data_IF_224296957962
#
_entry.id   IF_224296957962
#
_cell.length_a   1.000
_cell.length_b   1.000
_cell.length_c   1.000
_cell.angle_alpha   90.00
_cell.angle_beta   90.00
_cell.angle_gamma   90.00
#
_symmetry.space_group_name_H-M   'P 1'
#
loop_
_entity.id
_entity.type
_entity.pdbx_description
1 polymer ?
#
# COMPACT_ATOMS: atom_id res chain seq x y z
N UNK A 1 1.03 -16.02 -29.81
CA UNK A 1 0.20 -16.99 -29.23
C UNK A 1 -0.29 -17.78 -30.29
N UNK A 2 0.16 -18.81 -31.00
CA UNK A 2 -0.23 -19.76 -31.60
C UNK A 2 -0.61 -21.41 -30.70
N UNK A 3 -2.07 -21.12 -31.60
CA UNK A 3 -3.30 -22.74 -31.46
C UNK A 3 -2.74 -23.47 -31.87
N UNK A 4 -3.19 -24.87 -31.55
CA UNK A 4 -2.87 -26.07 -31.62
C UNK A 4 -3.09 -26.17 -33.38
N UNK A 5 -1.74 -26.43 -34.38
CA UNK A 5 -2.01 -26.43 -36.07
C UNK A 5 -1.78 -25.55 -36.95
N UNK A 6 -0.79 -23.96 -35.66
CA UNK A 6 -0.27 -22.98 -36.19
C UNK A 6 -0.93 -21.85 -36.67
N UNK A 7 -2.54 -21.89 -36.26
CA UNK A 7 -3.65 -20.81 -35.98
C UNK A 7 -3.35 -19.73 -35.22
N UNK A 8 -3.68 -18.42 -35.83
CA UNK A 8 -3.41 -17.90 -34.58
C UNK A 8 -4.70 -17.34 -33.36
N UNK A 9 -3.83 -17.71 -32.41
CA UNK A 9 -4.55 -17.77 -31.34
C UNK A 9 -4.81 -16.25 -30.00
N UNK A 10 -6.12 -16.31 -29.48
CA UNK A 10 -5.91 -15.17 -28.24
C UNK A 10 -5.85 -15.43 -27.02
N UNK A 11 -4.09 -14.63 -26.81
CA UNK A 11 -4.66 -15.44 -25.54
C UNK A 11 -4.91 -13.46 -24.77
N UNK A 12 -5.55 -13.37 -23.35
CA UNK A 12 -5.79 -12.35 -22.50
C UNK A 12 -4.82 -12.88 -21.56
N UNK A 13 -3.97 -11.45 -21.41
CA UNK A 13 -2.75 -11.55 -20.40
C UNK A 13 -3.49 -10.90 -19.52
N UNK A 14 -4.08 -10.09 -19.10
CA UNK A 14 -5.13 -9.93 -17.91
C UNK A 14 -6.70 -10.11 -17.25
N UNK A 15 -6.74 -10.15 -16.46
CA UNK A 15 -8.30 -10.68 -15.67
C UNK A 15 -8.35 -8.78 -15.50
N UNK A 16 -9.80 -8.61 -15.93
CA UNK A 16 -10.71 -7.38 -15.90
C UNK A 16 -10.95 -7.50 -14.43
N UNK A 17 -10.29 -6.12 -12.90
CA UNK A 17 -11.22 -6.32 -12.00
C UNK A 17 -11.81 -4.68 -12.06
N UNK A 18 -12.92 -4.51 -12.24
CA UNK A 18 -14.08 -3.33 -12.28
C UNK A 18 -14.24 -2.71 -11.08
N UNK A 19 -13.89 -2.92 -10.18
CA UNK A 19 -14.05 -2.82 -8.70
C UNK A 19 -12.78 -2.09 -8.20
N UNK A 20 -11.41 -2.28 -9.06
CA UNK A 20 -9.82 -1.22 -9.04
C UNK A 20 -10.07 0.19 -8.40
N UNK A 21 -9.69 0.19 -7.32
CA UNK A 21 -9.61 1.85 -6.94
C UNK A 21 -8.28 2.33 -6.84
N UNK A 22 -7.60 3.57 -6.37
CA UNK A 22 -7.04 3.78 -5.58
C UNK A 22 -6.62 3.36 -4.24
N UNK A 23 -5.26 3.21 -3.85
CA UNK A 23 -5.14 3.12 -2.47
C UNK A 23 -5.06 4.48 -1.41
N UNK A 24 -5.90 4.00 -0.51
CA UNK A 24 -6.41 5.22 0.22
C UNK A 24 -5.24 5.24 1.50
N UNK A 25 -4.67 6.06 1.53
CA UNK A 25 -3.79 6.70 3.12
C UNK A 25 -4.20 7.09 4.05
N UNK A 26 -4.44 6.99 5.24
CA UNK A 26 -5.13 7.73 6.44
C UNK A 26 -3.75 8.17 7.15
N UNK A 27 -3.40 9.18 7.31
CA UNK A 27 -2.46 9.52 8.49
C UNK A 27 -2.49 10.54 9.65
N UNK A 28 -2.75 10.41 10.45
CA UNK A 28 -2.96 10.99 12.21
C UNK A 28 -2.04 11.00 12.87
N UNK A 29 -1.50 12.29 13.30
CA UNK A 29 0.09 12.64 13.93
C UNK A 29 -0.37 13.67 14.94
N UNK A 30 0.06 13.62 15.81
CA UNK A 30 -0.08 14.76 17.60
C UNK A 30 1.22 14.84 17.95
N UNK A 31 1.19 15.99 17.91
CA UNK A 31 2.77 16.35 18.78
C UNK A 31 2.69 17.28 19.96
N UNK A 32 3.95 17.78 20.33
CA UNK A 32 4.29 18.16 21.52
C UNK A 32 5.54 19.24 21.19
N UNK A 33 5.79 20.45 20.99
CA UNK A 33 7.32 20.82 21.34
C UNK A 33 7.57 21.81 22.85
N UNK A 34 8.95 21.28 22.76
CA UNK A 34 9.26 22.00 24.38
C UNK A 34 10.57 22.88 23.96
N UNK A 35 11.31 23.85 25.06
CA UNK A 35 11.71 24.36 24.89
C UNK A 35 12.22 25.24 26.21
N UNK A 36 13.39 24.99 26.84
CA UNK A 36 13.81 25.00 27.95
C UNK A 36 15.07 26.24 28.36
N UNK A 37 15.67 26.67 29.34
CA UNK A 37 16.96 27.48 29.15
C UNK A 37 17.17 28.53 28.33
N UNK A 38 16.38 28.98 27.66
CA UNK A 38 16.55 30.57 26.77
C UNK A 38 16.75 28.97 25.63
N UNK A 39 16.20 28.15 25.26
CA UNK A 39 16.38 27.21 24.38
C UNK A 39 17.76 26.31 24.16
N UNK A 40 18.63 26.54 25.17
CA UNK A 40 19.35 25.67 25.25
C UNK A 40 19.29 23.85 25.20
N UNK A 41 18.00 23.44 25.50
CA UNK A 41 17.58 22.01 25.83
C UNK A 41 16.11 22.41 24.71
N UNK A 42 16.11 21.82 23.88
CA UNK A 42 14.44 21.89 23.10
C UNK A 42 14.12 20.51 22.47
N UNK A 43 13.41 19.91 22.32
CA UNK A 43 12.79 18.78 21.76
C UNK A 43 11.36 19.05 21.35
N UNK A 44 11.18 17.48 21.04
CA UNK A 44 9.63 17.47 20.69
C UNK A 44 9.30 15.80 20.40
N UNK A 45 8.10 15.72 20.96
CA UNK A 45 7.66 14.34 21.01
C UNK A 45 6.11 14.26 20.34
N UNK A 46 6.67 13.30 19.08
CA UNK A 46 5.44 12.98 17.97
C UNK A 46 4.39 11.88 18.29
N UNK A 47 3.42 11.33 18.45
CA UNK A 47 2.76 10.11 18.14
C UNK A 47 2.27 10.01 16.66
N UNK A 48 2.35 9.11 15.64
CA UNK A 48 2.05 9.44 14.40
C UNK A 48 1.33 7.59 14.18
N UNK A 49 -0.13 7.59 14.13
CA UNK A 49 -0.84 6.70 13.64
C UNK A 49 -0.74 6.42 11.83
N UNK A 50 -0.57 6.00 10.79
CA UNK A 50 -0.48 5.64 9.49
C UNK A 50 -0.96 4.38 8.70
N UNK A 51 -2.46 4.96 8.22
CA UNK A 51 -3.09 3.47 8.00
C UNK A 51 -3.29 3.39 6.18
N UNK A 52 -2.97 2.25 5.74
CA UNK A 52 -2.86 2.23 3.97
C UNK A 52 -4.34 0.94 4.01
N UNK A 53 -5.01 1.40 3.26
CA UNK A 53 -6.22 0.54 2.88
C UNK A 53 -6.75 0.89 1.68
N UNK A 54 -7.25 -0.70 1.05
CA UNK A 54 -7.05 -0.71 -0.16
C UNK A 54 -6.13 -0.88 -1.48
N UNK A 55 -5.11 -1.70 -0.65
CA UNK A 55 -3.92 -1.90 -0.81
C UNK A 55 -3.76 -2.42 -2.47
N UNK A 56 -3.44 -1.74 -3.71
CA UNK A 56 -3.25 -2.60 -5.22
C UNK A 56 -2.03 -3.60 -4.66
N UNK A 57 -2.64 -4.99 -5.20
CA UNK A 57 -1.59 -6.11 -5.23
C UNK A 57 -1.82 -6.72 -6.67
N UNK A 58 -1.01 -7.64 -7.64
CA UNK A 58 -1.27 -8.79 -7.90
C UNK A 58 -1.58 -10.16 -7.20
N UNK A 59 -2.73 -10.88 -6.94
CA UNK A 59 -3.14 -11.77 -6.35
C UNK A 59 -2.71 -13.14 -7.11
N UNK A 60 -2.10 -14.08 -6.86
CA UNK A 60 -1.80 -15.33 -7.40
C UNK A 60 -3.07 -15.96 -7.45
N UNK A 61 -3.55 -16.68 -8.86
CA UNK A 61 -4.57 -17.72 -9.33
C UNK A 61 -3.98 -18.71 -9.65
N UNK A 62 -4.76 -19.99 -9.53
CA UNK A 62 -4.21 -21.01 -10.12
C UNK A 62 -4.63 -21.21 -11.91
N UNK A 63 -3.57 -21.70 -12.39
CA UNK A 63 -3.42 -21.76 -13.53
C UNK A 63 -4.62 -22.30 -14.13
N UNK A 64 -5.04 -23.11 -13.47
CA UNK A 64 -6.40 -24.16 -14.16
C UNK A 64 -7.38 -23.20 -14.28
N UNK A 65 -8.04 -21.81 -14.24
CA UNK A 65 -8.61 -21.07 -14.39
C UNK A 65 -8.30 -20.16 -15.37
N UNK A 66 -7.24 -20.01 -16.39
CA UNK A 66 -6.96 -19.66 -17.50
C UNK A 66 -6.05 -18.29 -17.31
N UNK A 67 -5.54 -18.01 -16.01
CA UNK A 67 -5.02 -16.56 -15.35
C UNK A 67 -3.76 -17.23 -14.27
N UNK A 68 -2.82 -16.75 -14.56
CA UNK A 68 -1.86 -16.69 -13.89
C UNK A 68 -1.62 -15.54 -12.11
N UNK A 69 -2.29 -14.77 -12.65
CA UNK A 69 -3.02 -13.77 -11.67
C UNK A 69 -3.56 -12.55 -11.81
N UNK A 70 -4.50 -12.00 -11.02
CA UNK A 70 -5.31 -10.48 -11.14
C UNK A 70 -4.95 -9.25 -9.64
N UNK A 71 -5.03 -8.25 -10.63
CA UNK A 71 -5.05 -7.29 -9.63
C UNK A 71 -5.91 -6.88 -8.77
N UNK A 72 -5.98 -6.71 -7.40
CA UNK A 72 -7.21 -6.37 -6.78
C UNK A 72 -6.79 -5.51 -5.55
N UNK A 73 -7.59 -4.41 -5.09
CA UNK A 73 -7.77 -3.75 -3.73
C UNK A 73 -7.91 -4.92 -2.38
N UNK A 74 -6.58 -5.24 -2.02
CA UNK A 74 -6.59 -6.22 -0.83
C UNK A 74 -5.54 -5.95 0.33
N UNK A 75 -5.79 -6.15 1.50
CA UNK A 75 -5.11 -5.88 2.92
C UNK A 75 -5.14 -4.43 3.11
N UNK A 76 -4.88 -4.30 3.92
CA UNK A 76 -4.53 -3.14 4.92
C UNK A 76 -3.23 -2.99 5.86
N UNK A 77 -2.42 -2.00 6.01
CA UNK A 77 -1.65 -1.90 6.39
C UNK A 77 -1.55 -0.92 7.98
N UNK A 78 -1.26 -0.90 9.00
CA UNK A 78 -0.99 -0.07 9.85
C UNK A 78 0.68 0.16 10.46
N UNK A 79 1.19 1.39 10.35
CA UNK A 79 2.01 2.19 11.06
C UNK A 79 2.12 2.69 12.29
N UNK A 80 2.38 2.71 13.12
CA UNK A 80 1.90 3.50 14.32
C UNK A 80 3.29 3.94 15.17
N UNK A 81 3.78 4.84 15.42
CA UNK A 81 5.33 5.19 16.32
C UNK A 81 5.01 6.57 17.65
N UNK A 82 6.16 6.08 18.09
CA UNK A 82 6.20 7.73 18.42
C UNK A 82 7.70 8.21 18.04
N UNK A 83 7.85 9.49 17.29
CA UNK A 83 9.08 10.18 17.46
C UNK A 83 9.52 11.23 18.23
N UNK A 84 10.77 11.01 18.60
CA UNK A 84 11.55 12.00 19.98
C UNK A 84 12.65 12.48 19.39
N UNK A 85 12.48 14.10 19.32
CA UNK A 85 13.94 14.83 18.68
C UNK A 85 14.18 15.74 20.22
N UNK A 86 15.45 15.71 20.39
CA UNK A 86 16.24 16.50 21.45
C UNK A 86 17.57 17.49 20.79
N UNK A 87 17.42 18.61 21.14
CA UNK A 87 18.40 19.23 20.81
C UNK A 87 18.77 20.01 21.95
#
# INVERSE_FOLDING_TARGET
>A
VQNNLGESGFVTSSLENRDLKWETNLNFNIGLDFGFFQNRLKGSVEFFDRRSKDLLFEIPKPISTGYSAYSANTGALKNTGVEVSLT
#
